data_IF_949023189787
#
_entry.id   IF_949023189787
#
_cell.length_a   1.000
_cell.length_b   1.000
_cell.length_c   1.000
_cell.angle_alpha   90.00
_cell.angle_beta   90.00
_cell.angle_gamma   90.00
#
_symmetry.space_group_name_H-M   'P 1'
#
loop_
_entity.id
_entity.type
_entity.pdbx_description
1 polymer ?
#
# COMPACT_ATOMS: atom_id res chain seq x y z
N UNK A 1 4.04 -60.12 -34.08
CA UNK A 1 4.85 -58.73 -34.94
C UNK A 1 3.68 -57.40 -34.71
N UNK A 2 2.93 -58.05 -35.13
CA UNK A 2 1.42 -56.75 -35.68
C UNK A 2 1.06 -56.02 -34.36
N UNK A 3 0.87 -56.59 -33.26
CA UNK A 3 0.43 -56.16 -31.86
C UNK A 3 1.50 -55.29 -31.68
N UNK A 4 2.60 -55.57 -31.37
CA UNK A 4 3.98 -54.64 -30.91
C UNK A 4 4.08 -53.31 -31.93
N UNK A 5 3.99 -53.29 -33.67
CA UNK A 5 4.23 -52.20 -34.15
C UNK A 5 3.09 -51.64 -33.76
N UNK A 6 1.68 -51.84 -33.42
CA UNK A 6 0.54 -51.42 -33.80
C UNK A 6 0.39 -49.85 -31.98
N UNK A 7 1.33 -51.15 -31.13
CA UNK A 7 1.34 -49.85 -30.07
C UNK A 7 2.65 -49.16 -29.94
N UNK A 8 3.54 -49.26 -30.65
CA UNK A 8 4.88 -48.01 -31.29
C UNK A 8 4.20 -47.34 -32.23
N UNK A 9 3.14 -47.92 -33.14
CA UNK A 9 2.38 -46.26 -33.95
C UNK A 9 1.54 -45.50 -32.90
N UNK A 10 0.34 -46.34 -32.31
CA UNK A 10 -0.31 -45.39 -31.25
C UNK A 10 0.13 -44.63 -30.62
N UNK A 11 1.66 -44.79 -29.76
CA UNK A 11 2.26 -44.49 -28.77
C UNK A 11 2.93 -43.04 -29.16
N UNK A 12 3.35 -43.24 -30.71
CA UNK A 12 3.91 -42.54 -31.64
C UNK A 12 2.88 -41.21 -31.76
N UNK A 13 1.95 -41.83 -32.27
CA UNK A 13 0.35 -40.66 -32.38
C UNK A 13 0.42 -40.04 -31.56
N UNK A 14 -0.52 -40.41 -30.39
CA UNK A 14 -0.53 -40.03 -29.00
C UNK A 14 0.86 -38.99 -28.59
N UNK A 15 2.33 -39.48 -28.17
CA UNK A 15 3.21 -38.43 -28.62
C UNK A 15 3.68 -37.31 -29.64
N UNK A 16 2.77 -37.11 -30.80
CA UNK A 16 2.42 -36.39 -31.87
C UNK A 16 1.52 -35.45 -31.34
N UNK A 17 0.46 -35.88 -30.95
CA UNK A 17 -0.71 -34.75 -30.76
C UNK A 17 -0.42 -34.46 -29.22
N UNK A 18 0.04 -34.94 -28.17
CA UNK A 18 0.64 -34.04 -27.26
C UNK A 18 1.27 -33.20 -27.49
N UNK A 19 2.57 -33.39 -28.23
CA UNK A 19 3.03 -32.30 -28.57
C UNK A 19 2.49 -31.01 -29.52
N UNK A 20 1.65 -31.31 -30.37
CA UNK A 20 0.81 -30.37 -31.14
C UNK A 20 0.20 -30.02 -30.21
N UNK A 21 -0.15 -30.35 -29.12
CA UNK A 21 -1.33 -29.47 -28.32
C UNK A 21 -0.46 -28.66 -27.74
N UNK A 22 0.93 -28.74 -26.80
CA UNK A 22 2.60 -27.86 -26.44
C UNK A 22 2.26 -27.14 -27.14
N UNK A 23 2.28 -27.35 -28.28
CA UNK A 23 2.68 -26.09 -29.55
C UNK A 23 1.47 -25.56 -29.75
N UNK A 24 0.54 -25.34 -29.99
CA UNK A 24 -0.68 -24.75 -29.92
C UNK A 24 -1.21 -24.13 -28.82
N UNK A 25 -0.90 -24.55 -27.51
CA UNK A 25 -1.29 -24.37 -26.48
C UNK A 25 -0.36 -23.39 -25.34
N UNK A 26 0.59 -23.73 -25.45
CA UNK A 26 1.54 -23.16 -24.47
C UNK A 26 3.09 -22.11 -25.39
N UNK A 27 3.41 -23.17 -26.69
CA UNK A 27 3.95 -22.34 -27.30
C UNK A 27 3.59 -21.16 -28.56
N UNK A 28 2.88 -21.57 -29.11
CA UNK A 28 2.17 -20.26 -30.09
C UNK A 28 1.70 -19.55 -29.02
N UNK A 29 0.61 -19.14 -28.16
CA UNK A 29 0.32 -18.08 -27.15
C UNK A 29 1.75 -17.24 -26.97
N UNK A 30 2.90 -18.17 -26.13
CA UNK A 30 4.09 -17.31 -25.52
C UNK A 30 4.57 -16.85 -26.83
N UNK A 31 5.08 -16.93 -28.08
CA UNK A 31 5.64 -16.30 -29.10
C UNK A 31 4.61 -15.16 -29.67
N UNK A 32 3.62 -15.20 -29.68
CA UNK A 32 2.17 -13.93 -29.74
C UNK A 32 1.88 -12.94 -28.51
N UNK A 33 1.97 -13.44 -27.40
CA UNK A 33 1.84 -12.49 -25.89
C UNK A 33 3.40 -11.62 -25.75
N UNK A 34 2.81 -10.65 -26.03
CA UNK A 34 3.73 -8.76 -26.24
C UNK A 34 2.79 -8.35 -25.77
N UNK A 35 2.31 -8.03 -24.14
CA UNK A 35 1.50 -7.07 -23.59
C UNK A 35 2.43 -5.80 -24.11
N UNK A 36 1.32 -4.57 -24.60
CA UNK A 36 1.76 -3.40 -24.90
C UNK A 36 1.89 -2.59 -23.12
N UNK A 37 3.17 -1.74 -23.11
CA UNK A 37 3.73 -1.47 -21.98
C UNK A 37 2.55 -0.31 -21.53
N UNK A 38 1.97 -0.60 -20.61
CA UNK A 38 1.09 0.05 -19.46
C UNK A 38 1.22 1.61 -19.10
N UNK A 39 0.73 2.47 -18.61
CA UNK A 39 1.51 3.85 -18.24
C UNK A 39 2.38 3.92 -17.58
N UNK A 40 1.84 2.96 -16.67
CA UNK A 40 2.84 2.35 -15.02
C UNK A 40 4.05 1.76 -15.12
N UNK A 41 4.13 1.18 -16.46
CA UNK A 41 5.41 0.18 -16.81
C UNK A 41 6.71 1.14 -16.07
N UNK A 42 7.66 0.52 -15.79
CA UNK A 42 9.08 0.95 -15.30
C UNK A 42 9.86 0.30 -15.49
N UNK A 43 10.47 1.03 -16.20
CA UNK A 43 12.17 0.31 -17.23
C UNK A 43 13.57 1.11 -15.78
N UNK A 44 13.31 -0.03 -14.99
CA UNK A 44 14.19 0.70 -13.67
C UNK A 44 16.06 0.66 -14.10
N UNK A 45 16.42 0.15 -15.28
CA UNK A 45 17.46 0.70 -15.73
C UNK A 45 17.80 2.01 -16.02
N UNK A 46 16.49 2.31 -16.85
CA UNK A 46 16.27 4.01 -17.18
C UNK A 46 16.10 4.76 -16.17
N UNK A 47 15.82 4.66 -14.85
CA UNK A 47 15.36 5.02 -13.56
C UNK A 47 16.80 6.29 -12.80
N UNK A 48 16.38 6.29 -11.91
CA UNK A 48 17.62 6.61 -10.91
C UNK A 48 18.49 5.63 -10.31
N UNK A 49 19.54 5.42 -10.50
CA UNK A 49 20.49 4.57 -10.29
C UNK A 49 20.05 3.98 -8.50
N UNK A 50 19.57 5.09 -7.76
CA UNK A 50 19.17 4.53 -6.41
C UNK A 50 18.07 3.70 -6.54
N UNK A 51 17.16 3.76 -7.35
CA UNK A 51 15.97 2.62 -7.62
C UNK A 51 16.17 1.33 -8.15
N UNK A 52 17.19 1.30 -8.82
CA UNK A 52 17.42 -0.12 -9.51
C UNK A 52 18.26 -0.61 -8.14
N UNK A 53 18.84 -0.25 -7.20
CA UNK A 53 19.80 -0.75 -6.35
C UNK A 53 18.89 -0.79 -4.81
N UNK A 54 17.45 -0.46 -5.09
CA UNK A 54 16.53 -0.23 -3.95
C UNK A 54 15.71 -1.85 -4.26
N UNK A 55 15.54 -1.99 -5.59
CA UNK A 55 15.01 -3.04 -6.11
C UNK A 55 15.90 -4.24 -5.91
N UNK A 56 17.38 -3.92 -5.57
CA UNK A 56 18.02 -5.31 -5.70
C UNK A 56 18.44 -5.46 -4.02
N UNK A 57 17.88 -5.14 -2.97
CA UNK A 57 18.14 -5.04 -1.64
C UNK A 57 16.56 -5.44 -1.27
N UNK A 58 15.18 -4.91 -2.07
CA UNK A 58 14.11 -5.83 -2.07
C UNK A 58 13.98 -7.24 -2.21
N UNK A 59 14.89 -7.35 -3.17
CA UNK A 59 14.57 -8.87 -3.66
C UNK A 59 15.87 -9.63 -2.80
N UNK A 60 17.18 -8.91 -2.62
CA UNK A 60 17.87 -10.04 -1.75
C UNK A 60 17.33 -10.07 -0.38
N UNK A 61 16.68 -9.28 0.56
CA UNK A 61 16.33 -9.42 1.32
C UNK A 61 14.44 -9.96 1.47
N UNK A 62 14.48 -10.64 0.35
CA UNK A 62 13.57 -11.26 0.24
C UNK A 62 11.80 -10.64 0.92
N UNK A 63 11.74 -9.56 0.72
CA UNK A 63 10.31 -9.03 0.75
C UNK A 63 9.50 -9.62 0.11
N UNK A 64 9.42 -10.27 -1.46
CA UNK A 64 8.47 -10.57 -2.15
C UNK A 64 8.33 -11.95 -1.66
N UNK A 65 8.78 -12.42 -0.68
CA UNK A 65 8.30 -13.65 0.31
C UNK A 65 6.79 -13.35 0.83
N UNK A 66 6.54 -12.09 1.41
CA UNK A 66 5.49 -11.30 2.53
C UNK A 66 4.69 -10.77 1.44
N UNK A 67 5.32 -10.13 0.77
CA UNK A 67 4.44 -8.95 0.46
C UNK A 67 4.37 -8.93 -1.41
N UNK A 68 3.32 -9.23 -1.67
CA UNK A 68 2.88 -9.42 -3.06
C UNK A 68 3.09 -7.99 -3.93
N UNK A 69 3.32 -7.86 -5.05
CA UNK A 69 3.25 -6.67 -6.20
C UNK A 69 2.26 -7.42 -7.17
N UNK A 70 1.03 -7.97 -6.71
CA UNK A 70 0.02 -8.35 -7.47
C UNK A 70 -1.24 -7.94 -6.95
N UNK A 71 -2.09 -6.73 -7.33
CA UNK A 71 -3.38 -6.45 -6.92
C UNK A 71 -4.34 -7.13 -8.33
N UNK A 72 -4.94 -7.90 -7.71
CA UNK A 72 -5.82 -8.57 -8.25
C UNK A 72 -7.32 -8.24 -8.63
N UNK A 73 -8.39 -8.92 -9.25
CA UNK A 73 -9.34 -8.04 -9.15
C UNK A 73 -10.34 -8.51 -7.95
N UNK A 74 -9.90 -9.28 -7.55
CA UNK A 74 -10.67 -9.74 -5.94
C UNK A 74 -9.83 -9.11 -4.70
N UNK A 75 -9.04 -8.24 -4.98
CA UNK A 75 -8.10 -7.70 -4.21
C UNK A 75 -8.35 -5.54 -4.62
N UNK A 76 -8.82 -5.57 -5.60
CA UNK A 76 -9.40 -4.24 -6.31
C UNK A 76 -9.78 -3.24 -4.89
N UNK A 77 -10.14 -3.73 -3.78
CA UNK A 77 -10.11 -3.09 -2.62
C UNK A 77 -8.95 -2.48 -1.95
N UNK A 78 -7.71 -2.99 -2.11
CA UNK A 78 -6.22 -2.94 -1.91
C UNK A 78 -5.37 -1.80 -2.51
N UNK A 79 -5.57 -1.95 -4.10
CA UNK A 79 -5.73 -0.67 -4.84
C UNK A 79 -5.73 -0.82 -6.00
N UNK A 80 -5.36 -0.33 -6.93
CA UNK A 80 -5.31 -0.65 -8.23
C UNK A 80 -4.91 -1.78 -8.73
N UNK A 81 -5.63 -2.55 -9.91
CA UNK A 81 -5.35 -3.65 -10.55
C UNK A 81 -4.23 -3.86 -11.40
N UNK A 82 -3.68 -4.45 -11.34
CA UNK A 82 -2.55 -4.72 -12.23
C UNK A 82 -2.46 -5.18 -13.48
N UNK A 83 -1.81 -4.61 -14.40
CA UNK A 83 -2.18 -5.10 -16.16
C UNK A 83 -0.36 -5.78 -16.22
N UNK A 84 -1.10 -7.01 -17.16
CA UNK A 84 0.26 -7.80 -17.58
C UNK A 84 1.28 -6.64 -18.41
N UNK A 85 1.31 -5.32 -18.52
CA UNK A 85 1.57 -4.09 -19.44
C UNK A 85 2.68 -3.75 -18.50
N UNK A 86 2.41 -3.57 -16.72
CA UNK A 86 2.97 -2.96 -15.80
C UNK A 86 4.39 -3.76 -15.72
N UNK A 87 4.67 -4.86 -15.99
CA UNK A 87 5.67 -5.70 -15.90
C UNK A 87 6.49 -5.80 -16.96
N UNK A 88 6.43 -5.16 -18.51
CA UNK A 88 7.00 -5.19 -19.50
C UNK A 88 8.84 -5.46 -19.32
N UNK A 89 9.07 -4.51 -18.58
CA UNK A 89 10.63 -4.18 -18.60
C UNK A 89 11.25 -5.09 -17.17
N UNK A 90 10.48 -5.92 -17.08
CA UNK A 90 10.90 -6.47 -15.47
C UNK A 90 11.57 -8.12 -15.41
N UNK A 91 12.58 -8.36 -15.12
CA UNK A 91 13.16 -9.68 -15.28
C UNK A 91 14.40 -9.65 -14.06
N UNK A 92 13.81 -11.02 -13.67
CA UNK A 92 12.78 -11.27 -12.94
C UNK A 92 11.80 -10.76 -12.32
N UNK A 93 10.50 -11.02 -12.48
CA UNK A 93 9.32 -10.17 -12.14
C UNK A 93 9.23 -10.18 -10.50
N UNK A 94 8.83 -9.07 -10.01
CA UNK A 94 8.98 -9.56 -8.43
C UNK A 94 7.62 -9.32 -7.67
N UNK A 95 6.54 -10.63 -8.53
CA UNK A 95 5.04 -10.28 -8.46
C UNK A 95 4.20 -10.20 -6.76
N UNK A 96 5.22 -11.97 -5.86
CA UNK A 96 5.44 -12.03 -4.63
C UNK A 96 4.75 -13.72 -5.16
N UNK A 97 5.25 -14.75 -3.93
CA UNK A 97 4.49 -15.70 -3.75
C UNK A 97 3.54 -16.04 -2.59
N UNK A 98 3.24 -14.94 -1.72
CA UNK A 98 2.37 -15.36 -0.44
C UNK A 98 1.90 -13.77 0.13
N UNK A 99 0.90 -13.56 0.46
CA UNK A 99 0.67 -12.02 1.18
C UNK A 99 0.77 -12.55 2.56
N UNK A 100 1.53 -12.42 3.23
CA UNK A 100 1.63 -12.40 5.06
C UNK A 100 1.51 -10.89 5.47
N UNK A 101 2.16 -10.14 4.66
CA UNK A 101 2.22 -8.49 4.90
C UNK A 101 0.91 -8.15 3.28
N UNK A 102 1.07 -6.70 3.29
CA UNK A 102 0.26 -5.94 2.79
C UNK A 102 0.94 -6.04 1.55
N UNK A 103 0.04 -5.62 0.24
CA UNK A 103 0.40 -5.72 -1.13
C UNK A 103 1.15 -4.53 -1.68
N UNK A 104 2.11 -4.21 -2.58
CA UNK A 104 3.02 -3.41 -2.41
C UNK A 104 2.76 -2.44 -3.81
N UNK A 105 1.96 -3.06 -4.92
CA UNK A 105 2.29 -2.94 -6.07
C UNK A 105 1.64 -0.95 -5.96
N UNK A 106 1.08 -0.89 -5.06
CA UNK A 106 0.70 0.78 -5.23
C UNK A 106 1.22 1.76 -3.90
N UNK A 107 2.32 1.10 -3.59
CA UNK A 107 2.70 1.46 -2.31
C UNK A 107 3.59 3.21 -1.95
N UNK A 108 3.99 4.06 -3.54
CA UNK A 108 4.68 5.14 -4.05
C UNK A 108 3.29 6.16 -3.69
N UNK A 109 4.12 7.08 -2.54
CA UNK A 109 3.50 8.10 -2.39
C UNK A 109 2.60 7.97 -1.02
N UNK A 110 2.32 6.73 -0.48
CA UNK A 110 1.00 6.36 0.43
C UNK A 110 2.05 7.16 1.84
N UNK A 111 2.82 6.78 1.80
CA UNK A 111 3.57 7.29 3.19
C UNK A 111 4.93 8.17 3.07
N UNK A 112 5.24 8.49 3.85
CA UNK A 112 6.60 9.94 3.58
C UNK A 112 8.07 9.13 3.94
N UNK A 113 8.65 8.79 3.16
CA UNK A 113 10.08 8.33 2.82
C UNK A 113 10.92 8.22 5.12
N UNK A 114 10.20 8.94 5.91
CA UNK A 114 10.47 8.74 7.82
C UNK A 114 9.68 7.64 8.31
N UNK A 115 8.27 7.97 7.65
CA UNK A 115 7.43 6.75 7.80
C UNK A 115 7.90 4.95 7.42
N UNK A 116 8.40 5.15 5.82
CA UNK A 116 8.97 4.10 5.34
C UNK A 116 10.29 3.64 6.44
N UNK A 117 11.27 4.53 6.59
CA UNK A 117 12.77 4.29 7.54
C UNK A 117 11.84 3.89 8.69
N UNK A 118 11.19 4.11 9.33
CA UNK A 118 10.98 3.81 11.00
C UNK A 118 10.04 2.62 10.81
N UNK A 119 9.06 2.02 9.54
CA UNK A 119 8.90 1.33 9.87
C UNK A 119 9.57 -0.31 9.41
N UNK A 120 10.70 -0.16 8.38
CA UNK A 120 11.47 -0.76 8.41
C UNK A 120 12.83 -1.13 9.43
N UNK A 121 13.09 -0.06 10.56
CA UNK A 121 13.87 -0.10 11.33
C UNK A 121 13.21 -1.35 12.76
N UNK A 122 11.82 -0.48 12.69
CA UNK A 122 10.75 -1.50 14.03
C UNK A 122 9.44 -1.13 13.53
N UNK A 123 9.08 -1.88 12.65
CA UNK A 123 7.78 -2.17 12.05
C UNK A 123 6.56 -2.67 13.60
N UNK A 124 6.88 -2.71 14.52
CA UNK A 124 6.12 -2.91 15.71
C UNK A 124 5.94 -1.99 16.27
N UNK A 125 6.72 -0.77 16.26
CA UNK A 125 6.76 1.17 16.96
C UNK A 125 5.86 1.77 15.86
N UNK A 126 5.88 1.40 14.83
CA UNK A 126 4.79 1.86 13.43
C UNK A 126 3.35 1.70 13.71
N UNK A 127 3.57 -0.01 13.61
CA UNK A 127 2.03 -0.88 13.37
C UNK A 127 2.45 -2.02 14.77
N UNK A 128 1.70 -2.05 15.58
CA UNK A 128 1.67 -2.47 16.94
C UNK A 128 1.45 -4.15 16.11
N UNK A 129 1.58 -5.05 16.38
CA UNK A 129 1.24 -6.66 16.15
C UNK A 129 1.80 -7.30 14.71
N UNK A 130 2.79 -5.86 13.90
CA UNK A 130 3.18 -6.45 13.13
C UNK A 130 4.26 -7.57 13.01
N UNK A 131 4.27 -8.56 12.20
CA UNK A 131 4.70 -9.70 12.06
C UNK A 131 6.34 -9.98 11.06
N UNK A 132 6.40 -8.12 10.47
CA UNK A 132 7.65 -8.21 10.03
C UNK A 132 8.88 -8.36 10.64
N UNK A 133 10.02 -8.51 9.94
CA UNK A 133 11.28 -8.37 10.95
C UNK A 133 11.48 -7.21 10.96
N UNK A 134 12.96 -6.91 11.52
CA UNK A 134 13.50 -5.62 11.37
C UNK A 134 14.50 -5.29 11.15
N UNK A 135 14.79 -4.66 9.90
CA UNK A 135 15.50 -4.22 8.81
C UNK A 135 16.78 -3.85 9.50
N UNK A 136 16.91 -3.01 10.79
CA UNK A 136 17.72 -2.47 11.35
C UNK A 136 19.15 -2.65 11.11
N UNK A 137 19.53 -3.63 10.70
CA UNK A 137 21.42 -3.90 9.75
C UNK A 137 21.24 -3.34 8.52
N UNK A 138 20.08 -2.92 7.63
CA UNK A 138 20.65 -2.16 6.80
C UNK A 138 21.39 -1.27 6.60
N UNK A 139 22.26 -0.67 5.81
CA UNK A 139 22.92 0.46 5.68
C UNK A 139 22.40 1.38 5.58
N UNK A 140 22.51 2.85 5.56
CA UNK A 140 21.75 4.26 5.30
C UNK A 140 21.18 4.42 3.76
N UNK A 141 22.59 3.74 2.97
CA UNK A 141 22.23 3.94 1.37
C UNK A 141 21.34 2.55 1.27
N UNK A 142 21.52 1.23 1.92
CA UNK A 142 20.40 0.45 1.14
C UNK A 142 19.03 0.54 1.66
N UNK A 143 19.12 1.51 3.04
CA UNK A 143 17.38 1.68 3.52
C UNK A 143 17.31 2.80 2.44
N UNK A 144 17.50 4.11 1.93
CA UNK A 144 17.79 5.03 1.67
C UNK A 144 17.41 4.33 -0.06
N UNK A 145 17.72 3.51 -1.13
CA UNK A 145 17.48 2.97 -2.07
C UNK A 145 16.43 2.11 -2.36
N UNK A 146 15.97 1.13 -0.86
CA UNK A 146 14.90 0.63 -0.53
C UNK A 146 13.83 1.59 -0.61
N UNK A 147 13.94 2.44 -0.43
CA UNK A 147 12.66 3.60 0.27
C UNK A 147 12.17 4.36 -1.16
N UNK A 148 13.32 4.36 -1.63
CA UNK A 148 13.40 4.95 -3.31
C UNK A 148 12.68 4.13 -4.48
N UNK A 149 12.89 3.20 -4.23
CA UNK A 149 12.05 2.13 -4.98
C UNK A 149 10.58 1.86 -4.86
N UNK A 150 10.35 1.32 -3.25
CA UNK A 150 8.87 1.63 -2.87
C UNK A 150 7.92 3.06 -3.19
N UNK A 151 8.69 3.91 -3.34
CA UNK A 151 8.24 4.85 -3.78
C UNK A 151 7.81 4.97 -5.23
N UNK A 152 8.55 4.08 -6.25
CA UNK A 152 8.51 4.26 -7.41
C UNK A 152 6.80 3.26 -7.60
N UNK A 153 6.87 2.19 -7.12
CA UNK A 153 5.77 1.70 -6.96
C UNK A 153 4.22 2.04 -7.10
N UNK A 154 3.76 2.22 -8.32
CA UNK A 154 2.66 2.91 -8.60
C UNK A 154 2.58 4.00 -8.87
N UNK A 155 3.39 5.01 -8.56
CA UNK A 155 3.92 6.23 -8.57
C UNK A 155 3.21 7.08 -9.69
N UNK A 156 3.37 6.31 -11.12
CA UNK A 156 3.26 7.19 -11.88
C UNK A 156 1.23 6.79 -12.92
N UNK A 157 0.69 5.70 -11.71
CA UNK A 157 -0.76 5.69 -11.79
C UNK A 157 -1.49 7.57 -11.87
N UNK A 158 -1.98 7.70 -12.89
CA UNK A 158 -2.61 8.92 -12.82
C UNK A 158 -3.58 9.14 -11.50
N UNK A 159 -4.02 8.47 -10.63
CA UNK A 159 -4.15 8.48 -9.57
C UNK A 159 -3.92 7.16 -8.43
N UNK A 160 -3.49 7.94 -7.55
CA UNK A 160 -2.79 7.12 -6.30
C UNK A 160 -4.72 6.50 -5.54
N UNK A 161 -4.34 5.64 -5.82
CA UNK A 161 -5.36 5.00 -5.56
C UNK A 161 -6.25 4.92 -3.67
N UNK A 162 -4.75 5.17 -2.82
CA UNK A 162 -5.11 5.60 -1.43
C UNK A 162 -5.74 6.70 -1.16
N UNK A 163 -5.83 7.83 -1.64
CA UNK A 163 -5.92 9.10 -2.29
C UNK A 163 -8.04 9.25 -3.01
N UNK A 164 -7.61 8.50 -3.83
CA UNK A 164 -8.92 8.44 -4.56
C UNK A 164 -9.61 7.15 -4.70
N UNK A 165 -11.05 6.98 -4.40
CA UNK A 165 -11.77 5.84 -4.81
C UNK A 165 -11.82 4.95 -6.25
N UNK A 166 -12.19 4.23 -6.58
CA UNK A 166 -11.99 3.28 -7.48
C UNK A 166 -13.05 4.43 -8.83
N UNK A 167 -12.69 3.93 -10.23
CA UNK A 167 -13.10 4.79 -11.47
C UNK A 167 -14.74 4.90 -10.93
N UNK A 168 -15.40 3.54 -10.97
CA UNK A 168 -16.73 3.39 -10.38
C UNK A 168 -17.60 4.42 -9.47
N UNK A 169 -16.75 4.23 -8.48
CA UNK A 169 -17.27 5.42 -6.84
C UNK A 169 -16.68 6.43 -7.22
N UNK A 170 -15.78 6.94 -8.14
CA UNK A 170 -15.54 8.30 -8.82
C UNK A 170 -16.75 9.08 -9.83
N UNK A 171 -17.70 8.19 -10.55
CA UNK A 171 -18.21 8.71 -11.28
C UNK A 171 -19.89 8.70 -10.54
N UNK A 172 -19.89 7.63 -9.60
CA UNK A 172 -21.06 7.78 -8.87
C UNK A 172 -20.91 9.16 -8.00
N UNK A 173 -19.57 9.25 -7.63
CA UNK A 173 -19.63 10.62 -6.55
C UNK A 173 -19.95 12.04 -6.81
N UNK A 174 -19.74 11.72 -8.65
CA UNK A 174 -19.74 12.76 -9.06
C UNK A 174 -21.35 13.27 -9.42
N UNK A 175 -22.40 12.18 -9.60
CA UNK A 175 -23.35 12.33 -9.49
C UNK A 175 -24.18 12.53 -8.17
N UNK A 176 -23.87 12.24 -6.98
CA UNK A 176 -24.41 11.86 -5.81
C UNK A 176 -24.00 13.62 -4.79
N UNK A 177 -22.83 13.91 -5.52
CA UNK A 177 -22.53 15.24 -4.66
C UNK A 177 -23.17 16.44 -4.57
N UNK A 178 -24.28 16.40 -4.91
CA UNK A 178 -25.38 17.75 -5.00
C UNK A 178 -26.26 17.11 -3.94
N UNK A 179 -26.43 15.94 -3.35
CA UNK A 179 -27.73 15.53 -2.07
C UNK A 179 -26.68 16.02 -1.06
N UNK A 180 -25.41 16.61 -0.99
CA UNK A 180 -25.45 17.13 0.10
C UNK A 180 -24.05 17.97 0.52
N UNK A 181 -24.30 18.93 0.86
CA UNK A 181 -23.00 19.90 0.96
C UNK A 181 -21.90 19.51 2.39
N UNK A 182 -21.41 18.70 1.63
CA UNK A 182 -20.10 17.66 2.13
C UNK A 182 -18.88 18.76 3.39
N UNK A 183 -19.00 19.73 2.83
CA UNK A 183 -18.11 20.83 3.62
C UNK A 183 -19.00 21.81 4.36
N UNK A 184 -20.33 21.72 4.49
CA UNK A 184 -21.25 22.31 5.47
C UNK A 184 -21.62 21.50 7.03
N UNK A 185 -21.18 22.73 7.66
CA UNK A 185 -21.03 22.17 9.51
C UNK A 185 -22.74 21.65 9.76
N UNK A 186 -23.63 21.66 8.98
CA UNK A 186 -25.55 21.18 9.13
C UNK A 186 -24.58 19.79 8.88
N UNK A 187 -24.33 19.27 7.77
CA UNK A 187 -23.82 17.95 7.08
C UNK A 187 -22.98 17.52 7.91
N UNK A 188 -21.78 18.05 8.86
CA UNK A 188 -20.99 17.26 9.69
C UNK A 188 -21.44 16.87 10.83
N UNK A 189 -22.80 17.64 11.30
CA UNK A 189 -23.73 17.60 12.70
C UNK A 189 -24.65 16.29 12.29
N UNK A 190 -25.05 16.10 11.46
CA UNK A 190 -26.16 15.07 11.14
C UNK A 190 -24.85 13.29 10.86
N UNK A 191 -24.19 14.35 10.63
CA UNK A 191 -23.17 12.76 10.12
C UNK A 191 -22.44 12.35 11.27
N UNK A 192 -22.30 13.14 12.69
CA UNK A 192 -22.10 12.85 13.52
C UNK A 192 -22.98 11.75 14.69
N UNK A 193 -24.07 11.90 13.96
CA UNK A 193 -24.99 11.42 14.73
C UNK A 193 -25.13 10.12 14.53
N UNK A 194 -24.72 9.96 13.37
CA UNK A 194 -24.90 8.21 12.49
C UNK A 194 -23.57 7.52 12.91
N UNK A 195 -22.44 8.87 13.29
CA UNK A 195 -21.11 8.37 13.18
C UNK A 195 -20.97 7.30 15.17
N UNK A 196 -21.54 8.62 15.68
CA UNK A 196 -21.65 7.84 17.28
C UNK A 196 -22.91 6.43 17.31
N UNK A 197 -23.76 6.47 16.58
CA UNK A 197 -24.43 5.23 16.82
C UNK A 197 -24.11 3.56 16.07
N UNK A 198 -23.45 3.83 14.78
CA UNK A 198 -22.85 2.86 13.91
C UNK A 198 -21.33 2.63 13.77
N UNK A 199 -20.75 3.73 14.09
CA UNK A 199 -19.24 3.49 13.98
C UNK A 199 -18.32 3.77 14.98
N UNK A 200 -18.57 4.76 16.05
CA UNK A 200 -18.00 4.73 17.18
C UNK A 200 -17.60 3.79 18.28
N UNK A 201 -18.38 2.30 18.39
CA UNK A 201 -18.34 1.40 19.68
C UNK A 201 -16.90 0.59 18.61
N UNK A 202 -16.20 0.85 17.15
CA UNK A 202 -15.05 0.02 17.00
C UNK A 202 -14.17 1.36 16.43
N UNK A 203 -14.28 2.34 16.03
CA UNK A 203 -13.24 3.46 15.30
C UNK A 203 -12.84 4.47 16.90
N UNK A 204 -13.87 4.11 17.98
CA UNK A 204 -13.21 5.42 19.18
C UNK A 204 -14.40 6.55 18.63
N UNK A 205 -15.24 7.66 19.72
CA UNK A 205 -15.50 9.23 19.37
C UNK A 205 -14.35 10.05 18.53
N UNK A 206 -13.35 9.89 18.81
CA UNK A 206 -12.65 10.49 18.76
C UNK A 206 -11.48 10.08 16.56
N UNK A 207 -12.45 9.04 16.05
CA UNK A 207 -11.82 8.31 15.38
C UNK A 207 -10.50 7.38 15.08
N UNK A 208 -9.99 7.15 16.45
CA UNK A 208 -8.53 6.71 16.75
C UNK A 208 -8.33 5.22 16.42
N UNK A 209 -9.51 4.97 16.01
CA UNK A 209 -9.61 2.81 15.96
C UNK A 209 -10.11 2.22 17.38
N UNK A 210 -9.96 2.85 18.30
CA UNK A 210 -9.92 2.75 19.70
C UNK A 210 -10.98 2.97 20.77
N UNK A 211 -12.17 2.62 20.07
CA UNK A 211 -13.58 2.20 20.01
C UNK A 211 -13.42 0.82 21.58
N UNK A 212 -14.35 0.66 22.25
CA UNK A 212 -14.30 -0.48 23.40
C UNK A 212 -13.88 -1.54 22.74
N UNK A 213 -14.44 -2.17 21.60
CA UNK A 213 -14.27 -3.37 21.01
C UNK A 213 -13.37 -3.74 20.15
N UNK A 214 -12.44 -2.56 19.62
CA UNK A 214 -11.38 -2.57 19.17
C UNK A 214 -10.29 -3.29 19.75
N UNK A 215 -10.25 -3.19 21.23
CA UNK A 215 -8.71 -4.33 21.35
C UNK A 215 -8.95 -5.77 21.69
N UNK A 216 -10.32 -6.51 21.16
CA UNK A 216 -10.29 -7.90 21.04
C UNK A 216 -10.09 -8.22 19.68
N UNK A 217 -9.97 -7.18 18.74
CA UNK A 217 -9.91 -7.50 17.48
C UNK A 217 -8.86 -8.10 16.73
N UNK A 218 -8.97 -8.76 15.93
CA UNK A 218 -7.72 -9.10 15.37
C UNK A 218 -7.03 -8.54 14.55
N UNK A 219 -7.67 -7.15 13.34
CA UNK A 219 -7.51 -6.53 12.90
C UNK A 219 -8.16 -5.11 13.25
N UNK A 220 -7.44 -4.14 14.10
CA UNK A 220 -7.36 -2.91 14.53
C UNK A 220 -8.41 -2.03 13.90
N UNK A 221 -8.95 -1.56 14.00
CA UNK A 221 -9.67 -0.46 13.32
C UNK A 221 -9.09 0.88 13.01
N UNK A 222 -9.10 1.09 11.76
CA UNK A 222 -8.58 2.37 11.58
C UNK A 222 -8.33 3.38 12.12
N UNK A 223 -6.90 4.59 12.24
CA UNK A 223 -7.20 5.51 13.28
C UNK A 223 -7.28 6.84 11.69
N UNK A 224 -8.41 7.20 11.67
CA UNK A 224 -9.10 8.38 11.23
C UNK A 224 -7.94 9.53 11.15
N UNK A 225 -7.18 9.52 12.55
CA UNK A 225 -6.62 11.18 12.26
C UNK A 225 -5.23 11.11 11.73
N UNK A 226 -4.78 10.09 11.42
CA UNK A 226 -3.44 9.79 10.59
C UNK A 226 -3.29 10.71 9.53
N UNK A 227 -2.21 11.16 9.17
CA UNK A 227 -2.36 12.40 7.63
C UNK A 227 -2.47 11.85 6.52
N UNK A 228 -2.24 10.22 6.30
CA UNK A 228 -2.51 10.15 4.71
C UNK A 228 -4.44 10.00 4.70
N UNK A 229 -5.18 10.06 5.66
CA UNK A 229 -6.86 9.93 5.61
C UNK A 229 -7.12 11.55 5.25
N UNK A 230 -5.91 12.49 5.52
CA UNK A 230 -6.12 13.70 5.30
C UNK A 230 -6.57 14.28 3.85
N UNK A 231 -5.88 13.48 3.09
CA UNK A 231 -5.53 13.15 1.86
C UNK A 231 -6.86 12.20 1.04
N UNK A 232 -7.49 11.50 1.88
CA UNK A 232 -8.44 11.01 0.98
C UNK A 232 -9.63 12.04 0.57
N UNK A 233 -9.95 11.50 -0.93
CA UNK A 233 -11.13 12.40 -1.64
C UNK A 233 -12.32 11.62 -1.12
N UNK A 234 -13.19 12.65 -1.35
CA UNK A 234 -14.85 12.58 -0.51
C UNK A 234 -15.19 11.02 -1.46
N UNK A 235 -14.97 10.85 -2.65
CA UNK A 235 -15.52 9.64 -3.32
C UNK A 235 -14.49 8.69 -2.53
N UNK A 236 -13.59 8.46 -2.31
CA UNK A 236 -13.08 7.85 -1.83
C UNK A 236 -13.09 7.30 -0.34
N UNK A 237 -13.18 8.46 0.78
CA UNK A 237 -14.31 8.51 2.17
C UNK A 237 -15.85 7.82 1.77
N UNK A 238 -15.91 8.13 0.88
CA UNK A 238 -17.61 7.59 0.51
C UNK A 238 -17.89 5.88 0.41
N UNK A 239 -16.93 5.96 -0.59
CA UNK A 239 -16.57 4.19 -1.44
C UNK A 239 -16.21 3.14 0.19
N UNK A 240 -15.37 4.12 1.19
CA UNK A 240 -14.85 3.39 2.06
C UNK A 240 -15.70 2.81 2.90
N UNK A 241 -16.85 3.88 3.04
CA UNK A 241 -17.93 3.33 4.28
C UNK A 241 -19.35 2.86 3.60
N UNK A 242 -19.56 2.37 2.30
CA UNK A 242 -20.30 2.02 1.35
C UNK A 242 -19.88 0.18 1.11
N UNK A 243 -18.60 0.22 0.65
CA UNK A 243 -17.95 -1.14 0.45
C UNK A 243 -17.67 -1.89 1.45
N UNK A 244 -16.84 -1.19 3.09
CA UNK A 244 -16.21 -1.35 4.18
C UNK A 244 -15.06 -1.78 3.72
N UNK A 245 -14.40 -2.47 4.36
CA UNK A 245 -12.99 -3.51 4.09
C UNK A 245 -13.21 -4.96 4.11
N UNK A 246 -12.79 -5.53 2.83
CA UNK A 246 -12.65 -6.84 2.90
C UNK A 246 -11.72 -7.80 3.82
N UNK A 247 -12.44 -8.76 3.98
CA UNK A 247 -11.63 -9.65 5.49
C UNK A 247 -11.28 -8.48 6.82
N UNK A 248 -12.02 -7.57 6.94
CA UNK A 248 -12.26 -7.00 8.31
C UNK A 248 -13.60 -7.41 8.85
N UNK A 249 -14.17 -6.77 10.13
CA UNK A 249 -15.31 -6.51 10.59
C UNK A 249 -15.89 -5.51 10.06
N UNK A 250 -15.64 -4.00 9.10
CA UNK A 250 -16.19 -3.44 8.90
C UNK A 250 -17.41 -3.46 7.92
N UNK A 251 -18.19 -3.46 8.04
CA UNK A 251 -19.49 -3.82 6.93
C UNK A 251 -19.63 -3.16 6.03
N UNK A 252 -20.61 -3.52 4.76
CA UNK A 252 -21.02 -2.66 3.48
C UNK A 252 -22.23 -2.12 3.95
N UNK A 253 -22.15 -0.25 4.11
CA UNK A 253 -22.76 0.54 4.79
C UNK A 253 -24.07 0.52 3.84
N UNK A 254 -23.77 0.48 2.64
CA UNK A 254 -24.82 0.87 1.53
C UNK A 254 -26.01 -0.32 1.72
N UNK A 255 -25.70 -1.26 2.14
CA UNK A 255 -27.21 -1.99 2.64
C UNK A 255 -28.08 -1.32 3.48
N UNK A 256 -27.33 -0.40 4.50
CA UNK A 256 -28.25 -0.26 5.47
C UNK A 256 -28.38 1.35 6.04
N UNK A 257 -27.50 1.92 4.73
CA UNK A 257 -27.41 3.81 5.21
C UNK A 257 -28.01 4.29 3.54
N UNK A 258 -28.64 5.34 3.35
CA UNK A 258 -29.28 5.94 2.34
C UNK A 258 -27.58 6.75 1.85
N UNK A 259 -27.64 7.33 0.36
CA UNK A 259 -26.83 7.64 0.01
C UNK A 259 -26.43 9.29 0.42
N UNK A 260 -27.44 9.92 1.39
CA UNK A 260 -27.41 10.79 1.69
C UNK A 260 -26.56 10.73 3.39
N UNK A 261 -27.25 9.97 3.86
CA UNK A 261 -26.70 9.02 5.32
C UNK A 261 -25.14 8.89 5.04
N UNK A 262 -24.70 8.36 3.97
CA UNK A 262 -23.09 7.98 3.78
C UNK A 262 -22.63 9.53 3.69
N UNK A 263 -22.79 10.05 2.78
CA UNK A 263 -22.55 11.43 2.70
C UNK A 263 -22.40 12.43 3.57
N UNK A 264 -22.97 12.56 4.50
CA UNK A 264 -23.15 12.86 5.64
C UNK A 264 -22.09 12.57 6.66
N UNK A 265 -21.87 11.53 6.71
CA UNK A 265 -20.69 10.84 7.13
C UNK A 265 -19.22 11.26 6.66
N UNK A 266 -19.37 11.05 5.24
CA UNK A 266 -18.14 11.83 4.68
C UNK A 266 -17.89 13.10 5.34
N UNK A 267 -19.14 14.06 5.49
CA UNK A 267 -19.02 15.24 6.06
C UNK A 267 -18.42 15.65 7.17
N UNK A 268 -18.56 14.60 8.07
CA UNK A 268 -18.49 14.57 9.30
C UNK A 268 -16.85 14.00 9.78
N UNK A 269 -16.30 12.63 8.76
CA UNK A 269 -14.89 12.61 8.90
C UNK A 269 -14.23 13.26 8.46
N UNK A 270 -14.54 13.98 7.80
CA UNK A 270 -13.40 15.19 7.09
C UNK A 270 -13.37 16.26 8.64
N UNK A 271 -13.97 16.70 9.65
CA UNK A 271 -14.02 17.14 10.96
C UNK A 271 -13.12 16.94 11.89
N UNK A 272 -12.76 15.24 11.61
CA UNK A 272 -12.01 14.68 12.46
C UNK A 272 -10.31 15.37 12.69
N UNK A 273 -10.01 15.62 13.70
CA UNK A 273 -8.41 15.95 14.00
C UNK A 273 -7.55 15.59 13.05
N UNK A 274 -6.72 15.82 12.51
CA UNK A 274 -5.14 15.56 11.95
C UNK A 274 -4.43 15.52 13.17
N UNK A 275 -4.36 14.74 13.89
CA UNK A 275 -3.18 14.35 15.42
C UNK A 275 -1.81 14.79 15.13
N UNK A 276 -1.55 16.21 13.91
CA UNK A 276 -0.17 16.44 13.93
C UNK A 276 1.03 16.12 13.34
N UNK A 277 0.65 14.35 13.28
CA UNK A 277 1.86 13.37 12.84
C UNK A 277 2.23 13.22 11.29
N UNK A 278 1.27 14.40 10.53
CA UNK A 278 1.38 14.75 9.68
C UNK A 278 2.07 15.55 9.25
N UNK A 279 2.65 16.30 9.73
CA UNK A 279 3.52 17.70 9.33
C UNK A 279 4.83 17.52 9.97
N UNK A 280 5.49 16.53 10.74
CA UNK A 280 6.61 16.62 11.43
C UNK A 280 7.38 15.95 9.52
N UNK A 281 8.09 16.69 8.87
CA UNK A 281 8.40 17.38 7.74
C UNK A 281 9.57 15.96 7.35
N UNK A 282 9.63 15.63 6.19
CA UNK A 282 10.64 14.57 5.64
C UNK A 282 12.04 15.03 6.80
N UNK A 283 12.42 13.84 7.19
CA UNK A 283 13.57 14.13 8.39
C UNK A 283 14.55 12.89 7.54
N UNK A 284 15.43 13.81 7.24
CA UNK A 284 16.45 13.48 6.80
C UNK A 284 17.40 12.50 8.31
N UNK A 285 17.31 11.41 8.29
CA UNK A 285 17.80 10.06 8.76
C UNK A 285 18.89 9.94 9.32
N UNK A 286 20.03 10.54 10.00
CA UNK A 286 21.28 10.60 9.83
C UNK A 286 22.19 9.73 10.83
N UNK A 287 21.28 9.36 11.66
CA UNK A 287 22.17 8.54 12.57
C UNK A 287 21.27 7.40 13.20
N UNK A 288 21.92 5.93 13.44
CA UNK A 288 21.13 4.67 13.53
C UNK A 288 20.69 4.71 15.12
N UNK A 289 21.53 5.21 15.83
CA UNK A 289 21.49 4.76 17.36
C UNK A 289 20.16 5.08 18.15
N UNK A 290 19.37 5.95 17.45
CA UNK A 290 18.51 6.83 18.38
C UNK A 290 16.92 5.96 17.82
N UNK A 291 17.26 4.83 17.25
CA UNK A 291 15.61 3.97 16.95
C UNK A 291 15.42 2.68 18.03
N UNK A 292 16.78 2.37 18.71
CA UNK A 292 16.56 1.09 18.94
C UNK A 292 16.13 0.80 20.65
N UNK A 293 15.84 2.04 21.21
CA UNK A 293 15.14 2.03 22.94
C UNK A 293 13.65 2.09 22.24
N UNK A 294 13.30 0.49 23.23
CA UNK A 294 11.32 0.77 22.56
C UNK A 294 10.94 1.70 23.61
N UNK A 295 11.69 2.15 25.12
CA UNK A 295 10.78 2.56 25.94
C UNK A 295 10.50 4.02 25.71
N UNK A 296 11.25 4.67 24.57
CA UNK A 296 11.60 6.01 23.82
C UNK A 296 11.06 6.39 22.83
N UNK A 297 10.43 5.12 22.15
CA UNK A 297 9.62 5.66 21.06
C UNK A 297 7.87 6.09 20.86
N UNK A 298 7.64 6.79 21.79
CA UNK A 298 6.55 8.03 22.15
C UNK A 298 7.35 8.78 22.25
N UNK A 299 8.37 9.61 22.40
CA UNK A 299 9.24 10.57 22.86
C UNK A 299 10.13 10.80 21.66
N UNK A 300 10.47 9.85 20.61
CA UNK A 300 10.96 10.20 19.66
C UNK A 300 9.43 10.72 18.29
N UNK A 301 8.67 10.80 18.83
CA UNK A 301 7.62 11.64 18.06
C UNK A 301 7.68 13.16 18.29
N UNK A 302 8.09 12.80 19.33
CA UNK A 302 8.20 14.35 20.31
C UNK A 302 9.38 15.41 19.73
N UNK A 303 10.28 14.85 20.22
CA UNK A 303 11.90 15.10 19.52
C UNK A 303 12.05 15.94 18.26
N UNK A 304 10.88 15.97 17.29
CA UNK A 304 11.19 16.52 16.40
C UNK A 304 10.47 18.45 16.40
N UNK A 305 10.01 18.38 17.55
CA UNK A 305 9.54 20.14 17.89
C UNK A 305 10.74 21.01 18.45
N UNK A 306 12.02 20.38 19.07
CA UNK A 306 12.18 20.83 20.08
C UNK A 306 13.78 21.04 19.53
N UNK A 307 14.48 20.85 18.50
CA UNK A 307 16.08 20.51 18.13
C UNK A 307 16.49 21.45 16.84
N UNK A 308 16.04 22.58 17.72
CA UNK A 308 16.05 23.74 16.77
C UNK A 308 17.41 24.69 17.81
N UNK A 309 17.69 24.15 18.59
CA UNK A 309 18.74 24.67 19.40
C UNK A 309 19.61 23.53 19.88
N UNK A 310 21.40 23.90 19.64
CA UNK A 310 22.51 24.03 20.58
C UNK A 310 22.85 22.29 19.77
N UNK A 311 24.21 22.99 19.41
CA UNK A 311 25.57 21.79 18.90
C UNK A 311 25.77 21.12 17.70
N UNK A 312 26.49 21.78 16.76
CA UNK A 312 27.77 22.13 17.04
C UNK A 312 28.71 21.42 16.17
N UNK A 313 28.56 22.30 14.69
CA UNK A 313 29.87 22.02 13.75
C UNK A 313 30.66 20.22 13.54
N UNK A 314 30.18 19.98 12.53
CA UNK A 314 30.94 19.24 11.94
C UNK A 314 31.14 19.66 10.34
N UNK A 315 32.43 20.00 9.72
CA UNK A 315 32.59 20.45 8.39
C UNK A 315 33.73 19.20 7.69
N UNK A 316 32.97 19.14 6.92
CA UNK A 316 34.20 17.85 5.76
C UNK A 316 35.33 17.98 5.91
N UNK A 317 36.13 17.24 5.96
CA UNK A 317 37.93 17.06 5.90
C UNK A 317 38.00 15.90 5.54
N UNK A 318 38.32 15.79 4.16
CA UNK A 318 39.82 15.28 3.97
C UNK A 318 40.09 13.67 4.13
N UNK A 319 40.62 13.00 2.98
CA UNK A 319 41.62 12.33 3.32
C UNK A 319 42.25 10.66 3.85
N UNK A 320 41.75 9.63 2.37
CA UNK A 320 41.86 8.50 3.08
C UNK A 320 44.12 8.74 3.19
N UNK A 321 44.82 8.01 4.01
CA UNK A 321 45.74 6.68 3.35
C UNK A 321 45.45 5.16 4.29
N UNK A 322 45.55 4.27 3.44
CA UNK A 322 46.06 3.04 3.46
C UNK A 322 46.17 2.33 4.59
#
# INVERSE_FOLDING_TARGET
MEKRLNYLVAGAYIALVFVTIIVVTVYLPYLKFQPEASEVATNYEQEDPAVLRGRNVYRREGCFYCHTQFVRYQDRETGEMVAAGDYVHETPHVLGTERTGPDLSNIGGKYPDSWHWAHHVNPRAVKPGSIMPSFSYLSHDDMSDLIAYLQTLGAKRKQPHWINGPQEYRDKYHVISELVDVDSSAAANAGRGIYMQNCAVCHGVQGKGNGPVSATMAKKPANFTRPYYAAYSNDMWYWRVAEGVAGTRMPRWKKSLSDEDMLYLVAFLKTLPNDGSAAAGEVEVTEFSQLDDPNKLDDNYKYIENLGADHGAYQYGGGRPH
#
